data_IF_903191732001
#
_entry.id   IF_903191732001
#
_cell.length_a   1.000
_cell.length_b   1.000
_cell.length_c   1.000
_cell.angle_alpha   90.00
_cell.angle_beta   90.00
_cell.angle_gamma   90.00
#
_symmetry.space_group_name_H-M   'P 1'
#
loop_
_entity.id
_entity.type
_entity.pdbx_description
1 polymer ?
#
# COMPACT_ATOMS: atom_id res chain seq x y z
N UNK A 1 5.12 -11.18 9.39
CA UNK A 1 4.20 -11.82 8.82
C UNK A 1 3.82 -10.91 8.30
N UNK A 2 3.18 -11.08 6.32
CA UNK A 2 2.78 -10.22 5.00
C UNK A 2 1.29 -10.11 6.14
N UNK A 3 0.88 -8.70 6.21
CA UNK A 3 -0.44 -8.46 5.70
C UNK A 3 -1.13 -7.92 5.19
N UNK A 4 -2.29 -8.52 3.86
CA UNK A 4 -3.07 -7.97 3.03
C UNK A 4 -4.67 -7.95 3.24
N UNK A 5 -4.87 -6.67 2.90
CA UNK A 5 -6.02 -5.98 3.01
C UNK A 5 -6.68 -6.77 1.54
N UNK A 6 -7.72 -7.44 2.24
CA UNK A 6 -8.90 -8.16 0.88
C UNK A 6 -9.63 -7.27 0.96
N UNK A 7 -10.29 -6.60 -0.12
CA UNK A 7 -11.75 -5.77 -0.53
C UNK A 7 -11.98 -6.26 -1.98
N UNK A 8 -13.27 -5.75 -1.96
CA UNK A 8 -13.91 -5.69 -3.41
C UNK A 8 -15.78 -5.35 -3.17
N UNK A 9 -16.03 -5.03 -4.39
CA UNK A 9 -17.19 -4.39 -4.61
C UNK A 9 -18.16 -5.35 -4.12
N UNK A 10 -19.45 -5.58 -3.95
CA UNK A 10 -20.91 -6.41 -3.34
C UNK A 10 -20.59 -7.64 -4.67
N UNK A 11 -20.71 -8.69 -4.69
CA UNK A 11 -20.88 -10.16 -5.97
C UNK A 11 -19.75 -9.95 -6.43
N UNK A 12 -18.27 -8.75 -6.37
CA UNK A 12 -17.09 -9.19 -7.19
C UNK A 12 -16.69 -10.60 -7.06
N UNK A 13 -16.62 -11.52 -6.26
CA UNK A 13 -16.15 -12.39 -6.08
C UNK A 13 -15.11 -12.93 -4.91
N UNK A 14 -14.76 -11.57 -4.12
CA UNK A 14 -14.13 -12.37 -3.21
C UNK A 14 -13.78 -13.38 -2.00
N UNK A 15 -15.50 -13.74 -2.17
CA UNK A 15 -15.12 -15.30 -1.00
C UNK A 15 -14.68 -16.27 -1.90
N UNK A 16 -14.46 -16.29 -3.10
CA UNK A 16 -13.68 -17.51 -4.24
C UNK A 16 -12.24 -17.32 -3.94
N UNK A 17 -11.40 -16.05 -4.08
CA UNK A 17 -10.57 -15.26 -4.10
C UNK A 17 -9.85 -15.43 -2.67
N UNK A 18 -10.42 -15.12 -1.78
CA UNK A 18 -9.97 -15.81 -0.20
C UNK A 18 -10.44 -17.32 0.63
N UNK A 19 -11.32 -17.80 -0.20
CA UNK A 19 -11.31 -19.53 -0.34
C UNK A 19 -10.24 -19.78 -0.47
N UNK A 20 -9.79 -19.68 -1.87
CA UNK A 20 -8.34 -20.22 -2.61
C UNK A 20 -7.52 -19.62 -2.06
N UNK A 21 -7.37 -18.49 -1.04
CA UNK A 21 -6.01 -18.01 -0.57
C UNK A 21 -5.54 -18.78 0.40
N UNK A 22 -6.94 -18.88 1.23
CA UNK A 22 -6.85 -20.16 2.20
C UNK A 22 -6.51 -21.32 2.02
N UNK A 23 -6.69 -21.56 0.90
CA UNK A 23 -6.58 -22.88 0.45
C UNK A 23 -4.91 -23.06 0.52
N UNK A 24 -4.38 -22.28 -0.29
CA UNK A 24 -2.82 -22.02 -0.58
C UNK A 24 -2.31 -21.71 0.50
N UNK A 25 -2.70 -21.64 1.74
CA UNK A 25 -2.22 -21.33 2.97
C UNK A 25 -2.13 -19.89 3.58
N UNK A 26 -2.73 -19.35 3.74
CA UNK A 26 -3.18 -17.90 3.89
C UNK A 26 -3.86 -17.87 5.39
N UNK A 27 -3.52 -17.44 6.57
CA UNK A 27 -4.45 -16.87 7.35
C UNK A 27 -5.43 -16.02 7.23
N UNK A 28 -6.58 -16.53 6.81
CA UNK A 28 -7.59 -15.62 6.52
C UNK A 28 -8.56 -15.26 7.71
N UNK A 29 -8.53 -13.99 7.70
CA UNK A 29 -9.36 -13.27 8.72
C UNK A 29 -10.74 -12.51 7.85
N UNK A 30 -11.78 -13.37 8.29
CA UNK A 30 -12.68 -12.66 7.72
C UNK A 30 -13.90 -12.29 8.95
N UNK A 31 -13.94 -10.45 8.83
CA UNK A 31 -14.58 -9.78 10.25
C UNK A 31 -16.09 -10.24 10.43
N UNK A 32 -16.88 -10.44 8.60
CA UNK A 32 -18.39 -11.06 8.87
C UNK A 32 -18.30 -12.47 9.08
N UNK A 33 -17.44 -13.35 8.64
CA UNK A 33 -17.02 -14.85 9.72
C UNK A 33 -16.83 -14.73 11.27
N UNK A 34 -16.01 -13.66 11.32
CA UNK A 34 -15.53 -13.70 12.89
C UNK A 34 -17.07 -13.09 13.83
N UNK A 35 -17.58 -12.36 13.07
CA UNK A 35 -18.87 -11.87 13.83
C UNK A 35 -20.01 -12.80 13.98
N UNK A 36 -20.03 -13.80 13.02
CA UNK A 36 -20.62 -15.13 13.21
C UNK A 36 -20.33 -15.98 14.15
N UNK A 37 -19.25 -16.29 14.38
CA UNK A 37 -18.82 -17.37 15.15
C UNK A 37 -18.89 -17.09 16.41
N UNK A 38 -18.62 -15.51 17.06
CA UNK A 38 -18.49 -15.05 18.43
C UNK A 38 -20.05 -15.03 18.88
N UNK A 39 -20.79 -15.42 18.49
CA UNK A 39 -22.21 -15.31 18.80
C UNK A 39 -23.11 -17.07 18.43
N UNK A 40 -22.28 -17.84 18.00
CA UNK A 40 -22.75 -19.25 18.65
C UNK A 40 -22.76 -19.89 19.23
N UNK A 41 -23.76 -20.86 19.04
CA UNK A 41 -24.41 -21.44 20.55
C UNK A 41 -23.13 -21.94 21.31
N UNK A 42 -23.87 -21.29 22.64
CA UNK A 42 -22.37 -21.50 24.09
C UNK A 42 -21.37 -20.98 24.08
N UNK A 43 -21.63 -19.23 23.13
CA UNK A 43 -20.58 -18.35 23.21
C UNK A 43 -20.69 -17.61 24.43
N UNK A 44 -19.85 -16.60 24.88
CA UNK A 44 -20.02 -15.54 26.08
C UNK A 44 -21.36 -13.95 25.08
N UNK A 45 -20.07 -14.24 23.98
CA UNK A 45 -20.81 -13.43 22.83
C UNK A 45 -22.78 -13.15 23.00
N UNK A 46 -23.32 -14.82 22.57
CA UNK A 46 -24.49 -14.84 22.33
C UNK A 46 -25.15 -14.87 23.64
N UNK A 47 -24.68 -14.99 24.64
CA UNK A 47 -25.57 -14.69 26.38
C UNK A 47 -25.44 -13.43 26.49
N UNK A 48 -24.49 -12.54 25.86
CA UNK A 48 -24.52 -10.87 25.94
C UNK A 48 -25.52 -10.10 25.24
N UNK A 49 -25.47 -11.13 24.24
CA UNK A 49 -26.50 -10.56 23.06
C UNK A 49 -28.01 -10.98 23.21
N UNK A 50 -27.80 -12.13 23.69
CA UNK A 50 -29.60 -12.57 24.59
C UNK A 50 -29.80 -11.93 25.86
N UNK A 51 -28.94 -11.37 26.37
CA UNK A 51 -29.46 -10.96 27.86
C UNK A 51 -30.14 -9.06 27.37
N UNK A 52 -29.00 -8.58 25.91
CA UNK A 52 -29.52 -7.56 25.53
C UNK A 52 -31.01 -7.33 24.76
N UNK A 53 -30.96 -8.20 24.01
CA UNK A 53 -32.34 -8.27 22.97
C UNK A 53 -33.32 -8.81 23.41
N UNK A 54 -33.05 -10.06 24.42
CA UNK A 54 -33.95 -11.12 24.72
C UNK A 54 -34.04 -12.28 24.35
N UNK A 55 -34.94 -13.55 24.67
CA UNK A 55 -34.71 -14.72 24.38
C UNK A 55 -35.45 -15.20 22.84
N UNK A 56 -36.03 -13.70 22.65
CA UNK A 56 -36.82 -14.07 21.00
C UNK A 56 -35.96 -14.06 20.02
N UNK A 57 -34.73 -13.83 20.38
CA UNK A 57 -33.50 -13.62 19.16
C UNK A 57 -33.22 -15.16 18.94
N UNK A 58 -33.54 -15.84 19.70
CA UNK A 58 -32.73 -17.23 19.39
C UNK A 58 -34.20 -18.43 18.56
N UNK A 59 -33.55 -19.07 17.88
CA UNK A 59 -34.38 -20.27 17.56
C UNK A 59 -34.49 -21.22 18.35
N UNK A 60 -35.46 -22.33 17.70
CA UNK A 60 -35.60 -23.27 19.23
C UNK A 60 -34.17 -24.42 19.14
N UNK A 61 -33.18 -24.23 18.32
CA UNK A 61 -32.14 -25.05 18.56
C UNK A 61 -30.96 -24.23 19.32
N UNK A 62 -31.03 -22.78 20.04
CA UNK A 62 -30.10 -22.18 20.70
C UNK A 62 -29.72 -21.42 19.80
N UNK A 63 -29.79 -21.09 18.57
CA UNK A 63 -29.05 -20.09 17.54
C UNK A 63 -29.28 -18.94 17.22
N UNK A 64 -28.96 -17.68 17.19
CA UNK A 64 -29.17 -16.29 16.70
C UNK A 64 -29.81 -16.52 15.38
N UNK A 65 -31.43 -15.49 15.81
CA UNK A 65 -31.78 -15.94 14.33
C UNK A 65 -31.40 -14.16 14.11
N UNK A 66 -30.59 -14.29 13.29
CA UNK A 66 -30.57 -13.13 12.57
C UNK A 66 -31.30 -12.18 11.73
N UNK A 67 -32.28 -12.74 10.80
CA UNK A 67 -33.66 -12.46 10.82
C UNK A 67 -34.37 -11.01 11.55
N UNK A 68 -34.34 -11.94 12.85
CA UNK A 68 -35.11 -11.13 13.95
C UNK A 68 -34.33 -10.13 14.37
N UNK A 69 -33.14 -10.53 14.76
CA UNK A 69 -32.55 -9.53 15.48
C UNK A 69 -31.66 -8.28 14.35
N UNK A 70 -31.82 -9.14 13.16
CA UNK A 70 -31.50 -8.04 11.79
C UNK A 70 -32.86 -6.99 12.01
N UNK A 71 -34.16 -7.05 11.87
CA UNK A 71 -35.60 -6.54 12.07
C UNK A 71 -35.21 -5.24 13.11
N UNK A 72 -35.21 -5.40 14.23
CA UNK A 72 -34.60 -5.04 15.73
C UNK A 72 -33.72 -3.89 15.30
N UNK A 73 -32.20 -4.19 14.86
CA UNK A 73 -31.07 -2.74 15.54
C UNK A 73 -31.62 -2.63 13.64
N UNK A 74 -31.99 -2.69 12.48
CA UNK A 74 -32.44 -1.61 11.29
C UNK A 74 -33.35 -1.02 11.94
N UNK A 75 -34.29 -1.22 12.40
CA UNK A 75 -34.93 -0.25 12.98
C UNK A 75 -34.60 1.22 13.69
N UNK A 76 -33.56 0.53 14.89
CA UNK A 76 -33.46 1.33 15.87
C UNK A 76 -31.94 1.87 15.82
N UNK A 77 -31.68 2.86 16.02
CA UNK A 77 -29.95 2.98 15.57
C UNK A 77 -29.25 2.88 16.77
N UNK A 78 -30.01 3.05 18.25
CA UNK A 78 -29.51 2.78 19.66
C UNK A 78 -29.16 1.45 20.00
N UNK A 79 -30.18 0.63 19.05
CA UNK A 79 -29.81 -0.93 19.32
C UNK A 79 -28.93 -1.34 18.63
N UNK A 80 -28.58 -0.73 17.28
CA UNK A 80 -27.64 -1.46 16.32
C UNK A 80 -26.41 -1.04 17.18
N UNK A 81 -26.27 0.06 18.10
CA UNK A 81 -25.45 0.97 18.64
C UNK A 81 -24.70 -0.75 19.58
N UNK A 82 -26.17 -0.86 20.34
CA UNK A 82 -25.63 -1.44 21.45
C UNK A 82 -25.41 -3.04 20.85
N UNK A 83 -25.88 -3.71 20.25
CA UNK A 83 -25.70 -4.45 19.49
C UNK A 83 -23.74 -4.90 19.22
N UNK A 84 -23.21 -3.19 18.34
CA UNK A 84 -22.04 -3.33 18.14
C UNK A 84 -21.09 -3.39 19.20
N UNK A 85 -21.14 -2.66 20.06
CA UNK A 85 -20.75 -2.81 21.57
C UNK A 85 -20.21 -3.91 22.15
N UNK A 86 -21.26 -5.04 21.86
CA UNK A 86 -21.61 -6.40 22.39
C UNK A 86 -20.14 -7.06 21.35
N UNK A 87 -20.38 -7.23 19.81
CA UNK A 87 -19.79 -7.60 18.94
C UNK A 87 -18.27 -7.44 18.67
N UNK A 88 -18.36 -5.89 18.82
CA UNK A 88 -16.99 -5.28 18.13
C UNK A 88 -16.02 -6.01 19.29
N UNK A 89 -16.13 -5.90 20.27
CA UNK A 89 -14.69 -6.18 20.87
C UNK A 89 -14.41 -7.52 20.95
N UNK A 90 -15.41 -9.06 20.66
CA UNK A 90 -15.25 -9.92 20.38
C UNK A 90 -14.37 -10.38 19.35
N UNK A 91 -14.84 -9.41 18.30
CA UNK A 91 -14.23 -9.89 16.84
C UNK A 91 -13.22 -8.97 16.56
N UNK A 92 -12.99 -8.11 17.51
CA UNK A 92 -11.43 -7.80 17.91
C UNK A 92 -9.82 -8.50 18.34
N UNK A 93 -10.68 -9.04 19.66
CA UNK A 93 -9.62 -10.08 20.24
C UNK A 93 -9.70 -11.76 19.30
N UNK A 94 -10.86 -11.75 18.76
CA UNK A 94 -10.51 -13.24 18.04
C UNK A 94 -9.59 -13.08 17.09
N UNK A 95 -9.75 -12.00 15.98
CA UNK A 95 -8.62 -11.44 15.04
C UNK A 95 -7.44 -11.20 15.35
N UNK A 96 -7.24 -10.54 16.90
CA UNK A 96 -6.05 -10.58 17.24
C UNK A 96 -5.32 -11.63 18.01
N UNK A 97 -5.96 -12.69 18.09
CA UNK A 97 -5.71 -13.70 19.02
C UNK A 97 -5.06 -14.60 17.27
N UNK A 98 -6.35 -14.25 16.33
CA UNK A 98 -5.51 -14.99 15.07
C UNK A 98 -4.09 -14.53 14.46
N UNK A 99 -3.80 -13.31 14.73
CA UNK A 99 -2.73 -12.70 14.06
C UNK A 99 -1.58 -12.68 15.21
N UNK A 100 -1.87 -13.10 16.23
CA UNK A 100 -0.83 -13.73 17.49
C UNK A 100 -0.07 -15.08 17.13
N UNK A 101 -0.79 -15.79 16.31
CA UNK A 101 -0.26 -17.05 16.37
C UNK A 101 0.53 -17.30 15.07
N UNK A 102 0.04 -15.73 13.84
CA UNK A 102 1.19 -16.01 12.86
C UNK A 102 2.51 -15.91 12.46
N UNK A 103 3.44 -16.37 12.20
CA UNK A 103 4.87 -16.85 12.28
C UNK A 103 5.27 -15.42 11.08
N UNK A 104 6.55 -15.33 11.26
CA UNK A 104 7.33 -15.00 10.04
C UNK A 104 7.10 -15.55 8.96
N UNK A 105 7.29 -14.87 7.60
CA UNK A 105 6.94 -16.02 6.76
C UNK A 105 5.17 -15.98 6.12
N UNK A 106 4.17 -16.14 7.39
CA UNK A 106 2.98 -16.33 7.04
C UNK A 106 2.56 -15.09 6.15
N UNK A 107 1.75 -15.55 5.09
CA UNK A 107 0.67 -14.59 4.45
C UNK A 107 -0.75 -14.33 5.37
N UNK A 108 -1.04 -13.62 5.82
CA UNK A 108 -2.37 -13.05 6.73
C UNK A 108 -3.40 -12.02 5.70
N UNK A 109 -4.16 -12.58 5.41
CA UNK A 109 -5.21 -12.13 4.64
C UNK A 109 -6.19 -11.30 5.67
N UNK A 110 -6.74 -9.93 5.39
CA UNK A 110 -8.06 -9.64 6.07
C UNK A 110 -9.04 -9.49 5.15
N UNK A 111 -10.08 -10.04 5.26
CA UNK A 111 -11.20 -9.93 3.97
C UNK A 111 -12.17 -8.56 4.88
N UNK A 112 -12.01 -7.24 4.40
CA UNK A 112 -12.59 -6.25 4.82
C UNK A 112 -13.63 -5.48 3.64
N UNK A 113 -14.96 -5.42 3.92
CA UNK A 113 -15.65 -5.28 2.78
C UNK A 113 -15.29 -3.73 2.64
N UNK A 114 -15.17 -2.92 3.73
CA UNK A 114 -15.35 -1.14 3.63
C UNK A 114 -13.79 -0.77 4.01
N UNK A 115 -12.82 -1.28 3.60
CA UNK A 115 -11.82 -1.26 3.57
C UNK A 115 -11.11 0.29 3.05
N UNK A 116 -11.79 0.41 1.89
CA UNK A 116 -11.66 1.84 1.11
C UNK A 116 -12.32 2.84 1.48
N UNK A 117 -13.41 2.73 1.65
CA UNK A 117 -14.62 3.64 2.60
C UNK A 117 -14.17 4.38 4.23
N UNK A 118 -13.00 3.53 4.59
CA UNK A 118 -12.64 3.83 5.70
C UNK A 118 -10.91 4.06 6.09
N UNK A 119 -10.71 4.11 4.73
CA UNK A 119 -9.55 4.92 4.02
C UNK A 119 -7.98 4.01 5.13
N UNK A 120 -8.01 2.50 5.56
CA UNK A 120 -7.43 1.58 6.38
C UNK A 120 -6.43 0.99 5.39
N UNK A 121 -6.39 1.44 3.94
CA UNK A 121 -5.36 0.83 3.19
C UNK A 121 -3.87 0.85 3.45
N UNK A 122 -3.28 1.79 4.39
CA UNK A 122 -2.72 2.20 4.66
C UNK A 122 -2.01 0.78 6.10
N UNK A 123 -2.99 0.69 6.79
CA UNK A 123 -2.64 -0.41 7.70
C UNK A 123 -2.11 -2.22 6.98
N UNK A 124 -1.75 -2.08 6.10
CA UNK A 124 -1.49 -2.98 5.16
C UNK A 124 -0.06 -2.80 4.40
N UNK A 125 0.23 -4.04 4.16
CA UNK A 125 1.43 -4.11 2.67
C UNK A 125 1.21 -3.82 1.22
N UNK A 126 0.05 -4.57 1.06
CA UNK A 126 -0.58 -5.20 0.47
C UNK A 126 -2.03 -4.70 0.21
N UNK A 127 -2.76 -3.68 -0.75
CA UNK A 127 -4.28 -4.12 -0.73
C UNK A 127 -4.11 -4.55 -2.25
N UNK A 128 -5.54 -5.81 -1.95
CA UNK A 128 -6.09 -6.41 -3.06
C UNK A 128 -7.29 -6.51 -3.17
N UNK A 129 -7.54 -6.09 -4.67
CA UNK A 129 -9.22 -5.53 -4.80
C UNK A 129 -9.30 -6.72 -5.79
N UNK A 130 -10.63 -7.29 -5.51
CA UNK A 130 -11.20 -8.20 -6.21
C UNK A 130 -12.67 -7.38 -7.28
N UNK A 131 -12.16 -6.81 -8.73
CA UNK A 131 -12.49 -6.09 -9.59
C UNK A 131 -13.58 -7.31 -10.56
N UNK A 132 -14.50 -7.09 -10.76
CA UNK A 132 -16.15 -7.78 -11.99
C UNK A 132 -16.64 -6.69 -12.21
N UNK A 133 -17.47 -6.77 -13.76
CA UNK A 133 -17.99 -6.06 -14.70
C UNK A 133 -19.45 -5.88 -14.00
N UNK A 134 -20.28 -4.98 -13.64
CA UNK A 134 -21.27 -4.62 -12.94
C UNK A 134 -22.55 -5.57 -13.49
N UNK A 135 -22.31 -6.08 -14.72
CA UNK A 135 -23.44 -6.03 -15.20
C UNK A 135 -23.22 -7.78 -14.94
N UNK A 136 -22.27 -8.42 -14.71
CA UNK A 136 -22.11 -9.66 -13.91
C UNK A 136 -22.00 -9.59 -12.54
N UNK A 137 -21.93 -9.09 -11.45
CA UNK A 137 -22.08 -8.35 -10.01
C UNK A 137 -23.48 -8.64 -10.03
N UNK A 138 -24.74 -7.58 -10.55
CA UNK A 138 -25.69 -7.63 -10.74
C UNK A 138 -26.50 -9.00 -10.78
N UNK A 139 -25.86 -9.90 -11.87
CA UNK A 139 -26.55 -11.48 -12.33
C UNK A 139 -26.15 -12.09 -11.46
N UNK A 140 -25.26 -12.10 -10.59
CA UNK A 140 -24.30 -12.88 -9.48
C UNK A 140 -25.61 -12.37 -8.14
N UNK A 141 -25.95 -11.40 -8.08
CA UNK A 141 -26.99 -10.56 -6.73
C UNK A 141 -28.20 -11.35 -7.13
N UNK A 142 -29.15 -11.48 -8.25
CA UNK A 142 -30.32 -11.67 -8.67
C UNK A 142 -30.55 -13.21 -8.79
N UNK A 143 -29.32 -13.97 -9.41
CA UNK A 143 -29.91 -15.44 -9.65
C UNK A 143 -29.03 -15.74 -8.32
N UNK A 144 -28.12 -15.57 -7.65
CA UNK A 144 -27.71 -16.38 -6.36
C UNK A 144 -28.53 -16.15 -5.14
N UNK A 145 -28.19 -14.67 -4.89
CA UNK A 145 -28.68 -13.85 -4.12
C UNK A 145 -30.56 -13.57 -3.77
N UNK A 146 -30.84 -13.78 -4.64
CA UNK A 146 -32.64 -13.83 -5.06
C UNK A 146 -32.83 -12.10 -4.27
N UNK A 147 -31.65 -11.03 -5.17
CA UNK A 147 -32.38 -9.77 -4.71
C UNK A 147 -33.01 -9.24 -5.96
N UNK A 148 -33.57 -8.24 -6.41
CA UNK A 148 -34.13 -7.25 -6.99
C UNK A 148 -33.12 -6.78 -7.89
N UNK A 149 -33.22 -6.01 -8.90
CA UNK A 149 -32.42 -5.64 -9.99
C UNK A 149 -32.53 -3.86 -9.39
N UNK A 150 -33.22 -3.76 -8.54
CA UNK A 150 -33.00 -2.01 -8.23
C UNK A 150 -32.57 -2.49 -6.62
N UNK A 151 -32.56 -3.44 -6.27
CA UNK A 151 -31.71 -4.03 -4.68
C UNK A 151 -30.23 -3.94 -4.93
N UNK A 152 -29.73 -4.47 -5.61
CA UNK A 152 -28.60 -4.66 -6.32
C UNK A 152 -27.79 -3.32 -6.45
N UNK A 153 -28.88 -2.77 -7.78
CA UNK A 153 -28.01 -1.35 -7.99
C UNK A 153 -27.92 -0.22 -7.04
N UNK A 154 -28.93 -0.50 -5.85
CA UNK A 154 -28.70 0.22 -4.41
C UNK A 154 -27.37 -0.15 -3.59
N UNK A 155 -27.84 -1.53 -3.55
CA UNK A 155 -26.23 -1.95 -2.70
C UNK A 155 -24.85 -1.13 -3.65
N UNK A 156 -24.85 -1.76 -4.74
CA UNK A 156 -23.72 -0.95 -5.38
C UNK A 156 -23.39 0.46 -5.20
N UNK A 157 -24.53 1.37 -5.58
CA UNK A 157 -24.42 2.73 -4.99
C UNK A 157 -23.95 3.25 -3.73
N UNK A 158 -24.19 2.41 -2.91
CA UNK A 158 -23.87 2.62 -1.42
C UNK A 158 -22.45 2.65 -1.05
N UNK A 159 -21.57 1.38 -1.75
CA UNK A 159 -20.09 1.64 -1.61
C UNK A 159 -19.15 2.26 -2.36
N UNK A 160 -18.15 2.65 -2.15
CA UNK A 160 -16.60 2.95 -2.74
C UNK A 160 -17.59 3.38 -4.29
N UNK A 161 -17.18 3.93 -5.23
CA UNK A 161 -16.97 3.95 -6.83
C UNK A 161 -15.72 2.70 -6.79
N UNK A 162 -16.09 1.98 -8.21
CA UNK A 162 -15.34 1.26 -8.88
C UNK A 162 -14.02 1.90 -8.76
N UNK A 163 -14.30 3.02 -9.42
CA UNK A 163 -12.90 4.15 -9.38
C UNK A 163 -12.06 4.14 -8.06
N UNK A 164 -12.64 4.49 -7.19
CA UNK A 164 -11.68 4.86 -5.71
C UNK A 164 -11.58 3.25 -5.21
N UNK A 165 -12.20 2.30 -5.34
CA UNK A 165 -11.13 0.87 -5.58
C UNK A 165 -10.18 0.69 -5.32
N UNK A 166 -10.17 1.12 -7.27
CA UNK A 166 -9.04 0.63 -7.88
C UNK A 166 -7.88 1.39 -7.80
N UNK A 167 -8.24 2.81 -7.68
CA UNK A 167 -7.01 4.01 -7.09
C UNK A 167 -6.92 3.60 -5.58
N UNK A 168 -7.41 2.39 -4.65
CA UNK A 168 -6.83 2.30 -3.70
C UNK A 168 -5.73 0.92 -3.86
N UNK A 169 -6.05 0.27 -4.45
CA UNK A 169 -5.59 -1.00 -4.89
C UNK A 169 -3.77 -1.48 -5.19
N UNK A 170 -3.34 -2.31 -4.42
CA UNK A 170 -2.08 -2.18 -5.32
C UNK A 170 -1.60 -3.65 -5.87
N UNK A 171 -2.93 -4.35 -6.01
CA UNK A 171 -3.32 -5.14 -6.92
C UNK A 171 -4.82 -5.32 -7.37
N UNK A 172 -5.00 -5.46 -8.67
CA UNK A 172 -6.50 -5.77 -8.66
C UNK A 172 -6.31 -7.32 -9.61
N UNK A 173 -7.18 -7.84 -9.04
CA UNK A 173 -8.07 -9.19 -9.60
C UNK A 173 -8.93 -9.51 -10.23
N UNK A 174 -8.72 -9.72 -11.43
CA UNK A 174 -9.80 -9.52 -12.41
C UNK A 174 -10.76 -10.51 -12.52
N UNK A 175 -11.73 -10.85 -11.87
CA UNK A 175 -13.21 -11.80 -12.10
C UNK A 175 -14.06 -11.67 -12.99
N UNK A 176 -13.36 -11.83 -14.29
CA UNK A 176 -13.83 -11.37 -15.38
C UNK A 176 -14.23 -13.04 -15.89
N UNK A 177 -13.08 -13.82 -15.78
CA UNK A 177 -13.72 -15.36 -16.59
C UNK A 177 -14.44 -16.28 -15.28
N UNK A 178 -14.09 -17.51 -15.62
CA UNK A 178 -14.59 -18.74 -14.92
C UNK A 178 -13.94 -18.76 -13.51
N UNK A 179 -14.89 -19.91 -12.52
CA UNK A 179 -13.78 -20.00 -11.40
C UNK A 179 -12.68 -20.37 -11.50
N UNK A 180 -12.32 -21.33 -12.57
CA UNK A 180 -11.29 -22.03 -12.66
C UNK A 180 -10.03 -20.73 -13.37
N UNK A 181 -10.06 -19.60 -14.15
CA UNK A 181 -9.33 -18.81 -14.55
C UNK A 181 -9.41 -17.58 -13.59
N UNK A 182 -10.33 -17.28 -12.79
CA UNK A 182 -9.76 -17.18 -11.65
C UNK A 182 -9.14 -17.53 -10.07
N UNK A 183 -8.99 -18.94 -10.74
CA UNK A 183 -8.16 -19.28 -9.50
C UNK A 183 -6.81 -19.43 -9.78
N UNK A 184 -6.60 -19.98 -11.39
CA UNK A 184 -5.35 -19.58 -11.76
C UNK A 184 -4.52 -18.33 -11.23
N UNK A 185 -5.30 -17.24 -12.02
CA UNK A 185 -4.94 -15.91 -11.29
C UNK A 185 -4.52 -15.71 -9.56
N UNK A 186 -5.23 -16.64 -8.96
CA UNK A 186 -4.97 -16.38 -7.46
C UNK A 186 -3.72 -17.02 -7.31
N UNK A 187 -3.09 -18.35 -7.79
CA UNK A 187 -2.45 -19.10 -7.99
C UNK A 187 -0.96 -18.33 -8.50
N UNK A 188 -0.91 -17.70 -9.86
CA UNK A 188 0.05 -16.90 -9.96
C UNK A 188 0.25 -15.93 -9.20
N UNK A 189 -0.86 -15.11 -8.65
CA UNK A 189 -0.41 -14.09 -7.58
C UNK A 189 0.41 -14.62 -6.46
N UNK A 190 -0.17 -15.90 -5.71
CA UNK A 190 0.45 -16.16 -4.64
C UNK A 190 2.21 -16.70 -5.09
N UNK A 191 2.21 -17.48 -6.23
CA UNK A 191 3.57 -18.10 -5.82
C UNK A 191 4.41 -16.88 -6.71
N UNK A 192 3.91 -16.24 -7.54
CA UNK A 192 5.10 -14.61 -8.29
C UNK A 192 5.70 -13.70 -7.48
N UNK A 193 4.29 -13.25 -6.37
CA UNK A 193 4.28 -11.70 -5.51
C UNK A 193 4.05 -12.08 -4.48
N UNK A 194 3.05 -12.92 -3.28
CA UNK A 194 3.19 -12.95 -2.62
C UNK A 194 3.72 -14.07 -1.68
N UNK A 195 4.41 -14.80 -2.02
CA UNK A 195 5.27 -16.00 -1.45
C UNK A 195 6.94 -15.06 -1.26
N UNK A 196 7.01 -14.67 -2.54
CA UNK A 196 8.60 -14.13 -2.29
C UNK A 196 8.68 -12.70 -1.63
N UNK A 197 7.41 -11.53 -1.58
CA UNK A 197 7.05 -10.84 -0.77
C UNK A 197 7.41 -10.96 0.87
N UNK A 198 6.50 -12.15 1.64
CA UNK A 198 6.28 -12.73 2.51
C UNK A 198 7.77 -13.24 2.98
N UNK A 199 8.18 -13.70 1.91
CA UNK A 199 9.80 -14.27 2.57
C UNK A 199 10.94 -13.28 2.29
N UNK A 200 10.53 -11.91 1.85
CA UNK A 200 11.84 -11.49 1.72
C UNK A 200 11.17 -10.09 3.22
N UNK A 201 10.00 -9.88 3.59
CA UNK A 201 9.67 -8.97 4.65
C UNK A 201 10.24 -9.83 5.82
N UNK A 202 10.11 -11.63 6.16
CA UNK A 202 10.30 -12.25 7.09
C UNK A 202 12.40 -12.11 7.11
N UNK A 203 12.93 -12.21 6.23
CA UNK A 203 14.10 -12.11 6.05
C UNK A 203 14.93 -11.02 6.18
N UNK A 204 14.02 -10.09 6.45
CA UNK A 204 14.15 -8.49 6.74
C UNK A 204 14.82 -8.04 5.33
N UNK A 205 15.12 -7.99 4.08
CA UNK A 205 15.60 -7.92 3.05
C UNK A 205 14.72 -7.32 1.63
N UNK A 206 15.45 -6.34 0.96
CA UNK A 206 14.32 -5.33 -0.39
C UNK A 206 13.79 -6.78 -1.12
N UNK A 207 13.24 -6.72 -1.97
CA UNK A 207 12.65 -7.42 -3.20
C UNK A 207 14.63 -7.69 -4.32
N UNK A 208 14.51 -8.64 -4.63
CA UNK A 208 15.92 -8.24 -5.49
C UNK A 208 15.74 -7.66 -6.90
N UNK A 209 16.36 -7.30 -7.20
CA UNK A 209 16.01 -6.04 -8.99
C UNK A 209 17.43 -6.77 -9.79
N UNK A 210 16.26 -7.60 -10.97
CA UNK A 210 17.29 -8.16 -11.76
C UNK A 210 16.89 -7.15 -13.06
N UNK A 211 18.66 -7.00 -14.08
CA UNK A 211 17.94 -6.03 -15.17
C UNK A 211 18.74 -4.74 -15.32
N UNK A 212 19.31 -4.55 -16.73
CA UNK A 212 20.07 -3.50 -17.17
C UNK A 212 19.25 -2.27 -16.57
N UNK A 213 19.15 -1.16 -16.78
CA UNK A 213 18.32 0.10 -17.08
C UNK A 213 17.59 0.38 -18.28
N UNK A 214 16.12 -0.68 -18.05
CA UNK A 214 15.37 -0.36 -18.63
C UNK A 214 14.28 0.56 -18.55
N UNK A 215 14.08 2.04 -19.70
CA UNK A 215 13.44 2.99 -19.07
C UNK A 215 12.00 2.66 -19.85
N UNK A 216 10.95 2.90 -18.88
CA UNK A 216 9.76 3.08 -19.79
C UNK A 216 8.99 3.85 -20.38
N UNK A 217 7.94 4.56 -21.09
CA UNK A 217 6.88 5.56 -21.27
C UNK A 217 6.60 5.91 -19.59
N UNK A 218 6.07 6.92 -19.39
CA UNK A 218 6.10 8.18 -18.07
C UNK A 218 4.13 6.62 -18.29
N UNK A 219 3.94 6.56 -17.01
CA UNK A 219 3.37 5.52 -15.92
C UNK A 219 2.42 6.88 -15.24
N UNK A 220 1.19 6.95 -15.32
CA UNK A 220 -0.10 8.32 -14.86
C UNK A 220 -0.46 7.53 -13.64
N UNK A 221 0.03 6.49 -13.23
CA UNK A 221 -0.25 5.61 -11.98
C UNK A 221 0.56 5.61 -10.85
N UNK A 222 1.87 5.78 -11.33
CA UNK A 222 3.06 6.33 -10.47
C UNK A 222 2.69 7.12 -9.60
N UNK A 223 2.31 8.36 -9.46
CA UNK A 223 2.26 9.35 -7.91
C UNK A 223 0.51 8.67 -7.39
N UNK A 224 0.14 7.72 -7.59
CA UNK A 224 -1.16 7.06 -6.69
C UNK A 224 -0.40 5.82 -6.32
N UNK A 225 0.54 4.92 -6.63
CA UNK A 225 1.39 4.48 -6.13
C UNK A 225 1.75 4.29 -5.22
N UNK A 226 3.05 6.20 -5.23
CA UNK A 226 3.91 6.45 -4.54
C UNK A 226 2.68 6.80 -3.63
N UNK A 227 1.95 7.58 -3.50
CA UNK A 227 0.85 8.21 -2.25
C UNK A 227 0.36 6.94 -1.94
N UNK A 228 0.20 6.02 -2.09
CA UNK A 228 0.08 4.39 -0.73
C UNK A 228 1.54 3.68 -0.05
N UNK A 229 2.27 3.80 -0.29
CA UNK A 229 3.74 3.92 -0.03
C UNK A 229 4.08 4.99 0.87
N UNK A 230 3.55 5.97 0.52
CA UNK A 230 4.18 7.55 1.66
C UNK A 230 2.67 7.16 2.66
N UNK A 231 1.86 7.13 2.48
CA UNK A 231 0.85 6.82 3.33
C UNK A 231 1.02 5.56 4.15
N UNK A 232 1.61 4.38 3.68
CA UNK A 232 2.14 3.07 4.26
C UNK A 232 3.72 3.57 5.54
N UNK A 233 4.49 4.56 4.79
CA UNK A 233 5.74 4.88 5.59
C UNK A 233 4.97 5.84 6.98
N UNK A 234 4.54 6.90 6.61
CA UNK A 234 3.77 7.82 7.39
C UNK A 234 3.35 7.22 8.84
N UNK A 235 2.34 6.13 8.33
CA UNK A 235 1.23 5.14 9.46
C UNK A 235 2.73 4.55 10.52
N UNK A 236 3.89 4.30 9.65
CA UNK A 236 4.72 3.22 10.27
C UNK A 236 5.46 3.63 12.10
N UNK A 237 5.53 5.20 11.87
CA UNK A 237 6.30 6.04 12.70
C UNK A 237 5.66 7.35 13.10
N UNK A 238 5.68 8.24 14.04
CA UNK A 238 5.62 9.72 14.57
C UNK A 238 6.82 9.82 13.74
N UNK A 239 7.87 9.60 13.82
CA UNK A 239 8.97 10.48 14.11
C UNK A 239 9.49 10.47 12.47
N UNK A 240 8.42 10.49 11.60
CA UNK A 240 8.50 10.44 10.04
C UNK A 240 7.67 12.20 9.96
N UNK A 241 8.36 12.94 9.93
CA UNK A 241 8.20 14.45 9.82
C UNK A 241 7.57 14.73 8.58
N UNK A 242 8.21 14.37 7.28
CA UNK A 242 7.39 14.57 6.12
C UNK A 242 8.08 13.00 5.42
N UNK A 243 7.02 13.16 3.93
CA UNK A 243 7.90 12.04 3.34
C UNK A 243 7.25 12.86 1.60
N UNK A 244 7.78 12.54 0.71
CA UNK A 244 7.82 12.99 -0.59
C UNK A 244 7.84 11.89 -2.32
N UNK A 245 6.83 12.07 -3.16
CA UNK A 245 7.40 11.12 -3.91
C UNK A 245 8.37 12.40 -4.82
N UNK A 246 9.62 11.74 -4.97
CA UNK A 246 11.04 12.28 -6.04
C UNK A 246 11.29 11.88 -7.20
N UNK A 247 12.66 11.90 -7.59
CA UNK A 247 13.26 10.89 -8.77
C UNK A 247 12.01 10.84 -9.65
N UNK A 248 12.77 10.42 -11.13
CA UNK A 248 11.78 10.66 -12.40
C UNK A 248 10.88 9.97 -12.48
N UNK A 249 9.69 9.05 -11.58
CA UNK A 249 8.57 9.16 -11.35
C UNK A 249 7.85 9.75 -10.88
N UNK A 250 8.12 11.13 -10.33
CA UNK A 250 7.33 12.35 -9.53
C UNK A 250 7.28 13.07 -10.75
N UNK A 251 7.99 13.16 -11.72
CA UNK A 251 7.90 14.14 -12.84
C UNK A 251 7.11 13.41 -13.80
N UNK A 252 5.68 14.47 -14.19
CA UNK A 252 5.33 14.34 -15.27
C UNK A 252 5.32 14.07 -16.94
N UNK A 253 5.31 13.17 -17.63
CA UNK A 253 5.75 13.33 -19.06
C UNK A 253 7.37 12.56 -19.03
N UNK A 254 8.15 12.17 -18.02
CA UNK A 254 9.17 11.83 -18.01
C UNK A 254 9.75 10.34 -17.88
N UNK A 255 10.30 10.01 -18.75
CA UNK A 255 10.61 8.27 -18.97
C UNK A 255 11.39 7.55 -18.10
N UNK A 256 10.71 7.20 -17.47
CA UNK A 256 11.66 6.65 -16.39
C UNK A 256 12.21 4.97 -16.30
N UNK A 257 13.05 4.66 -15.43
CA UNK A 257 12.69 3.13 -14.78
C UNK A 257 11.50 3.01 -13.93
N UNK A 258 11.25 1.88 -13.91
CA UNK A 258 10.17 1.29 -13.09
C UNK A 258 9.91 1.58 -11.63
N UNK A 259 10.86 2.51 -10.85
CA UNK A 259 11.50 2.32 -9.35
C UNK A 259 10.78 4.12 -9.14
N UNK A 260 9.93 3.94 -8.10
CA UNK A 260 9.49 4.96 -7.67
C UNK A 260 10.56 5.31 -6.10
N UNK A 261 11.11 6.53 -6.42
CA UNK A 261 11.66 7.18 -5.20
C UNK A 261 10.54 7.99 -4.49
N UNK A 262 11.34 7.30 -3.01
CA UNK A 262 10.55 8.04 -1.97
C UNK A 262 11.67 8.60 -1.08
N UNK A 263 11.34 10.09 -0.60
CA UNK A 263 11.89 10.85 0.15
C UNK A 263 11.05 11.13 1.56
N UNK A 264 12.15 10.69 3.07
CA UNK A 264 11.21 10.68 4.12
C UNK A 264 12.23 11.69 4.83
N UNK A 265 11.82 12.25 5.46
CA UNK A 265 12.23 13.28 6.61
C UNK A 265 12.17 12.88 8.27
N UNK A 266 13.33 13.12 8.62
CA UNK A 266 13.72 12.86 10.20
C UNK A 266 14.51 14.10 10.73
N UNK A 267 14.57 13.98 12.19
CA UNK A 267 14.66 14.92 12.84
C UNK A 267 16.54 14.91 12.61
N UNK A 268 16.56 13.75 12.85
CA UNK A 268 18.80 12.91 12.55
C UNK A 268 18.43 12.05 12.55
N UNK A 269 20.22 11.68 12.39
CA UNK A 269 20.51 10.80 11.53
C UNK A 269 20.23 9.24 13.13
N UNK A 270 20.20 9.89 14.05
CA UNK A 270 19.86 8.76 14.87
C UNK A 270 17.74 8.41 14.85
N UNK A 271 17.39 9.57 14.55
CA UNK A 271 15.97 9.31 14.26
C UNK A 271 15.90 8.69 13.13
N UNK A 272 16.80 8.68 11.76
CA UNK A 272 16.58 7.51 10.94
C UNK A 272 16.91 6.32 11.34
N UNK A 273 17.79 6.06 12.38
CA UNK A 273 18.20 4.69 12.99
C UNK A 273 17.22 3.93 13.65
N UNK A 274 16.62 4.72 14.64
CA UNK A 274 15.59 4.63 15.35
C UNK A 274 14.47 3.79 14.81
N UNK A 275 13.48 4.84 13.57
CA UNK A 275 12.70 3.97 12.63
C UNK A 275 13.09 2.43 11.75
N UNK A 276 14.36 2.63 11.48
CA UNK A 276 14.77 1.31 10.44
C UNK A 276 13.79 -0.05 10.74
N UNK A 277 13.74 0.05 11.88
CA UNK A 277 13.05 -1.69 11.78
C UNK A 277 11.22 -1.56 11.70
N UNK A 278 11.09 -0.50 12.67
CA UNK A 278 9.40 0.04 12.16
C UNK A 278 9.53 -0.19 10.65
N UNK A 279 10.39 1.01 9.78
CA UNK A 279 9.97 0.63 8.29
C UNK A 279 9.94 -0.72 7.62
N UNK A 280 11.12 -1.14 8.08
CA UNK A 280 11.61 -2.98 7.83
C UNK A 280 10.11 -3.57 7.90
N UNK A 281 9.20 -3.45 8.78
CA UNK A 281 8.14 -4.18 9.14
C UNK A 281 6.82 -3.51 8.31
N UNK A 282 6.75 -2.20 8.23
CA UNK A 282 6.27 -1.94 7.19
C UNK A 282 6.22 -1.99 5.66
N UNK A 283 7.33 -2.94 5.78
CA UNK A 283 7.40 -3.26 4.18
C UNK A 283 8.86 -3.04 3.63
N UNK A 284 9.89 -1.84 4.00
CA UNK A 284 11.01 -1.32 3.36
C UNK A 284 11.97 -1.41 4.62
N UNK A 285 12.69 -2.93 4.02
CA UNK A 285 13.71 -2.85 5.05
C UNK A 285 14.91 -2.43 4.70
N UNK A 286 16.11 -1.61 5.39
CA UNK A 286 17.32 -1.19 5.51
C UNK A 286 18.18 -1.54 4.64
N UNK A 287 18.85 -1.24 3.75
CA UNK A 287 20.09 -1.54 2.31
C UNK A 287 21.10 -0.61 2.82
N UNK A 288 21.80 -1.30 3.51
CA UNK A 288 23.25 -1.02 4.02
C UNK A 288 24.00 -0.38 2.69
N UNK A 289 23.90 -0.80 1.27
CA UNK A 289 24.43 -0.43 0.10
C UNK A 289 23.60 1.24 -0.04
N UNK A 290 24.61 2.11 0.13
CA UNK A 290 24.20 3.63 0.14
C UNK A 290 23.64 4.61 1.24
N UNK A 291 24.61 4.54 2.13
CA UNK A 291 24.76 5.63 3.46
C UNK A 291 24.77 6.96 3.14
N UNK A 292 25.21 7.38 1.53
CA UNK A 292 24.94 8.72 1.71
C UNK A 292 24.93 8.95 0.36
N UNK A 293 24.17 10.15 -0.03
CA UNK A 293 24.48 10.72 -1.60
C UNK A 293 25.64 11.41 -1.95
N UNK A 294 25.74 11.37 -3.07
CA UNK A 294 27.20 12.43 -4.03
C UNK A 294 27.43 13.38 -3.94
N UNK A 295 28.02 13.98 -2.85
CA UNK A 295 27.96 15.77 -2.84
C UNK A 295 27.94 16.32 -4.03
N UNK A 296 27.19 17.62 -3.99
CA UNK A 296 27.14 18.76 -5.27
C UNK A 296 27.56 20.12 -4.36
N UNK A 297 28.21 20.68 -4.85
CA UNK A 297 28.15 22.37 -4.88
C UNK A 297 27.03 23.25 -4.13
N UNK A 298 27.55 23.87 -3.34
CA UNK A 298 28.97 24.70 -2.89
C UNK A 298 29.29 23.23 -1.53
N UNK A 299 28.27 22.39 -0.85
CA UNK A 299 28.42 21.57 -0.11
C UNK A 299 29.23 19.96 -0.40
N UNK A 300 30.56 20.12 -0.31
CA UNK A 300 31.01 18.95 -0.95
C UNK A 300 31.87 18.30 0.32
N UNK A 301 31.36 18.42 1.83
CA UNK A 301 31.37 17.50 3.16
C UNK A 301 30.57 16.15 2.64
N UNK A 302 31.20 14.96 2.74
CA UNK A 302 30.40 14.05 2.69
C UNK A 302 29.78 13.65 3.99
N UNK A 303 29.84 13.93 4.67
CA UNK A 303 29.51 13.78 6.48
C UNK A 303 28.25 14.43 6.30
N UNK A 304 27.90 15.98 5.50
CA UNK A 304 26.53 16.57 5.51
C UNK A 304 25.55 15.85 4.08
N UNK A 305 26.10 14.52 3.56
CA UNK A 305 25.17 14.15 2.29
C UNK A 305 24.72 12.46 3.13
N UNK A 306 25.43 12.56 4.48
CA UNK A 306 24.40 11.05 5.07
C UNK A 306 23.42 11.00 5.24
N UNK A 307 22.63 9.73 4.88
CA UNK A 307 21.35 9.42 4.68
C UNK A 307 21.05 7.61 5.26
N UNK A 308 20.00 6.92 5.45
CA UNK A 308 19.48 5.84 5.90
C UNK A 308 18.73 5.20 4.40
N UNK A 309 19.01 4.18 3.88
CA UNK A 309 18.29 4.06 2.86
C UNK A 309 17.82 2.48 2.69
N UNK A 310 16.60 2.84 1.85
CA UNK A 310 15.86 1.62 2.41
C UNK A 310 14.95 0.94 1.46
N UNK A 311 14.18 0.01 0.76
CA UNK A 311 13.70 -0.39 -0.61
C UNK A 311 12.39 -1.66 -0.14
N UNK A 312 11.13 -1.07 -1.31
CA UNK A 312 10.45 -1.98 -0.64
C UNK A 312 10.69 -3.59 -0.79
N UNK A 313 10.23 -4.74 0.24
CA UNK A 313 10.53 -5.80 -0.18
C UNK A 313 9.59 -6.78 -1.15
N UNK A 314 8.76 -5.70 -1.67
CA UNK A 314 7.43 -6.63 -3.14
C UNK A 314 8.32 -6.70 -3.94
N UNK A 315 8.25 -7.73 -4.58
CA UNK A 315 8.77 -7.67 -5.97
C UNK A 315 7.94 -7.53 -6.90
N UNK A 316 6.89 -7.17 -6.82
CA UNK A 316 5.80 -6.50 -7.92
C UNK A 316 5.96 -5.19 -7.89
N UNK A 317 6.41 -4.07 -7.11
CA UNK A 317 6.55 -3.11 -7.14
C UNK A 317 7.59 -2.32 -6.40
N UNK A 318 8.88 -2.24 -6.99
CA UNK A 318 9.61 -1.93 -6.67
C UNK A 318 9.94 -0.49 -6.28
N UNK A 319 10.21 0.49 -4.85
CA UNK A 319 10.22 1.54 -4.68
C UNK A 319 11.68 1.37 -3.82
N UNK A 320 12.24 2.69 -3.40
CA UNK A 320 13.80 3.28 -3.18
C UNK A 320 12.91 4.50 -1.82
N UNK A 321 13.50 4.03 -0.63
CA UNK A 321 13.31 5.17 0.02
C UNK A 321 14.28 5.74 0.95
N UNK A 322 14.71 6.80 0.75
CA UNK A 322 15.90 8.12 0.82
C UNK A 322 15.51 8.73 2.62
N UNK A 323 15.84 8.05 3.56
CA UNK A 323 15.62 8.76 4.81
C UNK A 323 16.28 9.47 5.03
N UNK A 324 16.41 11.10 5.22
CA UNK A 324 16.88 12.24 4.99
C UNK A 324 17.17 13.00 6.60
N UNK A 325 17.88 13.80 6.70
CA UNK A 325 17.98 14.72 7.74
C UNK A 325 16.89 16.28 7.14
N UNK A 326 15.93 16.38 7.62
CA UNK A 326 15.20 18.07 7.29
C UNK A 326 16.27 18.74 7.37
N UNK A 327 16.01 19.66 6.57
CA UNK A 327 17.16 20.71 5.85
C UNK A 327 18.57 20.14 5.78
N UNK A 328 18.92 18.85 5.47
CA UNK A 328 20.41 18.43 4.99
C UNK A 328 20.23 18.83 3.43
N UNK A 329 21.41 19.14 3.06
CA UNK A 329 21.85 19.62 1.03
C UNK A 329 21.31 18.12 0.68
N UNK A 330 21.08 16.56 0.69
CA UNK A 330 20.67 15.70 0.38
C UNK A 330 18.92 15.85 0.10
N UNK A 331 18.18 16.02 1.39
CA UNK A 331 17.29 16.07 1.77
C UNK A 331 16.58 17.23 0.66
N UNK A 332 17.14 18.87 0.44
CA UNK A 332 16.76 19.85 -0.21
C UNK A 332 17.01 19.59 -1.52
N UNK A 333 18.20 18.78 -1.98
CA UNK A 333 18.50 18.33 -3.82
C UNK A 333 17.10 18.25 -3.93
N UNK A 334 16.74 16.84 -3.92
CA UNK A 334 16.32 15.82 -4.25
C UNK A 334 14.99 16.53 -4.64
N UNK A 335 14.37 17.37 -3.48
CA UNK A 335 12.84 18.04 -3.78
C UNK A 335 13.21 19.33 -4.72
N UNK A 336 14.59 20.24 -4.66
CA UNK A 336 14.42 20.94 -5.54
C UNK A 336 14.55 20.56 -7.18
N UNK A 337 15.50 19.39 -7.39
CA UNK A 337 15.68 18.46 -8.94
C UNK A 337 14.30 18.30 -9.38
N UNK A 338 13.04 17.69 -8.40
CA UNK A 338 12.30 17.29 -8.76
C UNK A 338 11.12 18.52 -9.18
N UNK A 339 11.29 19.88 -8.87
CA UNK A 339 10.56 20.95 -8.38
C UNK A 339 10.78 21.64 -9.85
N UNK A 340 12.28 21.38 -9.74
CA UNK A 340 13.00 21.83 -11.01
C UNK A 340 12.68 21.87 -12.57
N UNK A 341 12.18 20.19 -12.27
CA UNK A 341 12.38 19.74 -13.48
C UNK A 341 10.52 19.32 -14.08
N UNK A 342 9.47 19.69 -12.76
CA UNK A 342 8.34 20.13 -12.99
C UNK A 342 8.00 21.33 -13.89
N UNK A 343 8.81 22.18 -13.38
CA UNK A 343 8.62 23.96 -14.29
C UNK A 343 9.64 24.11 -15.29
N UNK A 344 10.48 23.36 -15.97
CA UNK A 344 11.15 23.34 -16.89
C UNK A 344 11.24 21.99 -17.62
N UNK A 345 10.31 22.50 -19.12
CA UNK A 345 10.38 21.15 -20.25
C UNK A 345 11.21 21.21 -20.78
N UNK A 346 12.37 22.34 -21.14
CA UNK A 346 13.72 21.85 -21.53
C UNK A 346 14.52 21.06 -20.73
N UNK A 347 14.64 21.10 -19.27
CA UNK A 347 15.37 20.56 -18.24
C UNK A 347 14.94 18.58 -18.53
N UNK A 348 13.23 18.19 -18.83
CA UNK A 348 12.87 17.16 -18.52
C UNK A 348 13.48 16.89 -20.11
N UNK A 349 13.78 17.21 -21.27
CA UNK A 349 13.94 16.64 -22.73
C UNK A 349 15.49 16.79 -22.69
N UNK A 350 16.07 17.59 -21.55
CA UNK A 350 17.92 17.23 -21.53
C UNK A 350 17.96 16.17 -20.36
N UNK A 351 17.71 15.68 -19.83
CA UNK A 351 17.34 14.99 -18.51
C UNK A 351 16.77 13.64 -19.65
N UNK A 352 15.79 13.59 -20.64
CA UNK A 352 15.15 12.45 -20.58
C UNK A 352 16.09 11.95 -22.18
N UNK A 353 16.89 12.79 -22.74
CA UNK A 353 18.05 12.56 -23.69
C UNK A 353 19.23 12.18 -22.67
N UNK A 354 20.15 12.29 -21.63
CA UNK A 354 20.99 11.61 -21.40
C UNK A 354 20.48 10.12 -20.50
N UNK A 355 19.56 10.20 -20.39
CA UNK A 355 18.94 8.83 -19.83
C UNK A 355 18.81 7.80 -20.72
N UNK A 356 18.00 8.25 -22.33
CA UNK A 356 18.30 7.46 -23.07
C UNK A 356 19.94 7.05 -23.87
N UNK A 357 20.29 7.73 -23.61
CA UNK A 357 22.34 7.48 -24.21
C UNK A 357 22.67 6.75 -23.41
N UNK A 358 22.30 6.56 -21.92
CA UNK A 358 23.16 5.95 -20.75
C UNK A 358 22.55 4.38 -20.67
N UNK A 359 21.08 4.61 -21.24
CA UNK A 359 20.26 3.15 -21.01
C UNK A 359 20.59 2.04 -22.19
N UNK A 360 21.01 2.83 -23.41
CA UNK A 360 21.80 1.83 -24.89
C UNK A 360 23.15 1.56 -24.55
N UNK A 361 23.46 2.84 -23.62
CA UNK A 361 25.32 2.28 -23.30
C UNK A 361 25.16 1.10 -22.29
N UNK A 362 24.69 1.22 -21.63
CA UNK A 362 24.54 0.28 -20.43
C UNK A 362 23.66 -1.13 -20.54
N UNK A 363 23.02 -1.06 -21.46
CA UNK A 363 21.64 -2.17 -21.91
C UNK A 363 22.27 -3.61 -22.09
N UNK A 364 23.42 -4.30 -21.36
CA UNK A 364 24.33 -5.00 -21.42
C UNK A 364 23.87 -6.08 -20.24
N UNK A 365 23.90 -4.49 -19.11
CA UNK A 365 24.70 -4.65 -17.69
C UNK A 365 23.18 -5.38 -17.25
N UNK A 366 23.61 -6.45 -16.41
CA UNK A 366 22.83 -7.12 -15.13
C UNK A 366 22.02 -6.12 -14.42
N UNK A 367 22.80 -5.01 -14.04
CA UNK A 367 22.85 -4.13 -12.97
C UNK A 367 22.89 -2.72 -13.55
N UNK A 368 22.18 -1.75 -12.20
CA UNK A 368 21.60 -0.17 -12.61
C UNK A 368 22.68 0.20 -11.84
N UNK A 369 24.34 0.04 -11.45
CA UNK A 369 24.88 0.71 -10.64
C UNK A 369 25.71 1.59 -11.82
N UNK A 370 26.51 0.81 -12.55
CA UNK A 370 27.34 1.48 -13.58
C UNK A 370 26.34 2.84 -14.08
N UNK A 371 25.26 2.33 -14.85
CA UNK A 371 24.41 3.28 -15.52
C UNK A 371 24.01 4.69 -13.90
N UNK A 372 24.03 4.12 -13.14
CA UNK A 372 23.67 5.31 -12.08
C UNK A 372 24.62 6.47 -11.58
N UNK A 373 25.88 5.58 -11.73
CA UNK A 373 27.25 6.75 -11.33
C UNK A 373 27.57 7.42 -13.06
N UNK A 374 26.97 6.58 -14.17
CA UNK A 374 27.62 7.81 -14.85
C UNK A 374 26.88 8.49 -15.82
N UNK A 375 25.86 8.83 -14.26
CA UNK A 375 24.98 10.20 -14.26
C UNK A 375 25.79 11.55 -13.39
N UNK A 376 26.52 11.08 -12.58
CA UNK A 376 27.05 11.82 -11.77
C UNK A 376 27.40 12.97 -12.19
N UNK A 377 28.26 12.87 -13.39
CA UNK A 377 29.09 14.32 -14.14
C UNK A 377 27.80 14.79 -14.12
N UNK A 378 26.75 14.69 -15.02
CA UNK A 378 25.63 15.08 -15.62
C UNK A 378 24.70 16.03 -14.75
N UNK A 379 24.79 15.48 -13.49
CA UNK A 379 24.07 15.77 -12.35
C UNK A 379 25.14 17.55 -12.07
N UNK A 380 26.31 16.99 -11.59
CA UNK A 380 27.11 18.18 -11.06
C UNK A 380 27.45 19.15 -11.95
N UNK A 381 27.32 19.01 -13.56
CA UNK A 381 28.24 19.90 -14.44
C UNK A 381 26.79 20.82 -14.65
N UNK A 382 25.58 19.95 -15.33
CA UNK A 382 24.74 20.65 -16.07
C UNK A 382 23.49 20.87 -14.89
N UNK A 383 23.05 19.57 -14.07
CA UNK A 383 21.90 19.82 -13.84
C UNK A 383 21.92 21.03 -12.10
N UNK A 384 23.12 20.98 -11.40
CA UNK A 384 23.36 22.10 -10.52
C UNK A 384 23.40 23.22 -11.11
N UNK A 385 24.41 24.15 -11.68
CA UNK A 385 24.14 25.12 -11.89
C UNK A 385 22.82 25.65 -12.91
N UNK A 386 22.16 24.94 -13.11
CA UNK A 386 21.13 25.51 -14.09
C UNK A 386 19.57 25.63 -12.92
N UNK A 387 19.49 24.20 -11.83
CA UNK A 387 18.60 24.39 -11.18
C UNK A 387 18.77 25.18 -10.09
N UNK A 388 19.98 25.33 -9.37
CA UNK A 388 20.40 26.53 -8.54
C UNK A 388 20.59 27.97 -9.09
N UNK A 389 20.22 28.03 -10.30
CA UNK A 389 20.40 29.64 -10.63
C UNK A 389 18.56 29.48 -10.86
N UNK A 390 17.51 28.40 -11.15
CA UNK A 390 16.26 28.76 -10.93
C UNK A 390 15.32 28.53 -9.86
N UNK A 391 16.08 28.40 -8.65
CA UNK A 391 15.81 28.11 -7.30
C UNK A 391 15.93 29.39 -6.90
N UNK A 392 17.25 30.50 -7.18
CA UNK A 392 17.27 31.81 -6.87
C UNK A 392 16.29 32.29 -7.72
N UNK A 393 16.27 32.17 -8.97
CA UNK A 393 15.14 33.40 -9.58
C UNK A 393 14.03 32.89 -9.42
N UNK A 394 13.33 32.27 -8.81
CA UNK A 394 11.85 31.84 -8.42
C UNK A 394 11.63 31.84 -7.25
N UNK A 395 12.95 32.47 -6.11
CA UNK A 395 12.62 32.25 -4.97
C UNK A 395 12.00 31.50 -4.51
N UNK A 396 12.04 29.67 -5.03
CA UNK A 396 12.08 28.57 -4.60
C UNK A 396 12.13 27.78 -2.73
N UNK A 397 11.14 27.68 -2.40
CA UNK A 397 11.63 26.97 -0.89
C UNK A 397 10.76 25.75 -1.06
N UNK A 398 11.67 25.02 -0.17
CA UNK A 398 10.77 23.20 0.19
C UNK A 398 9.83 23.34 1.19
N UNK A 399 9.34 22.83 0.78
CA UNK A 399 7.78 22.41 1.32
C UNK A 399 7.95 22.73 2.73
N UNK A 400 6.93 23.63 3.79
CA UNK A 400 7.20 23.08 5.26
C UNK A 400 6.51 22.25 6.17
N UNK A 401 7.07 21.70 6.77
CA UNK A 401 6.57 20.29 7.69
C UNK A 401 6.32 20.53 8.90
N UNK A 402 4.86 20.17 9.56
CA UNK A 402 4.75 20.31 11.00
C UNK A 402 5.75 19.51 11.44
N UNK A 403 6.56 20.33 12.44
CA UNK A 403 7.34 19.22 13.60
C UNK A 403 5.98 18.86 14.54
N UNK A 404 5.60 17.65 14.50
CA UNK A 404 4.45 16.68 15.56
C UNK A 404 4.80 17.82 16.86
N UNK A 405 4.60 18.70 17.57
CA UNK A 405 4.87 18.45 19.10
C UNK A 405 4.49 17.55 19.33
N UNK A 406 5.70 16.72 20.21
CA UNK A 406 5.62 15.35 20.79
C UNK A 406 4.38 14.62 21.74
#
# INVERSE_FOLDING_TARGET
MLKIGLTGGIASGKSLVSARLRELGAVLIDADALAREVVEPGTPGLADVVAEFGKDIVDAEGRLDRARLGAIVFAEPDRREALNAIIHPRVREKAAAMLATAKPGDIVVQDIPLLVETGQGSSFHLVLVVDAPDEERIRRMTEIRGMTAEDAVSRMAAQASREERLAAADIVLENFGTVEEVTELVETLWEERLVPFARNLAAGRPAPRAGGPVLRPPNPDWPAQAGRLLARIRRASPEVLGADHIGSTSVPGLPAKDIIDLQVNVSSLEAADRIAGVLGEAGFPLREASARDTPKPPDLDPSAWQKRFHANADPGRAANVHVRVLGSPGWRYALLFRDWLRANPEAVAMYAALKQELAAQYAGDGRTLAYAEAKEPWFTEVAWPLMDAWASSSGWQPPSYSMAQG
#
